data_IF_937701558357
#
_entry.id   IF_937701558357
#
_cell.length_a   1.000
_cell.length_b   1.000
_cell.length_c   1.000
_cell.angle_alpha   90.00
_cell.angle_beta   90.00
_cell.angle_gamma   90.00
#
_symmetry.space_group_name_H-M   'P 1'
#
loop_
_entity.id
_entity.type
_entity.pdbx_description
1 polymer ?
#
# COMPACT_ATOMS: atom_id res chain seq x y z
N UNK A 1 -34.17 -15.00 13.71
CA UNK A 1 -33.46 -14.88 12.51
C UNK A 1 -32.26 -13.89 12.36
N UNK A 2 -32.16 -12.78 13.11
CA UNK A 2 -31.21 -11.33 12.97
C UNK A 2 -29.91 -12.05 13.85
N UNK A 3 -30.11 -13.17 14.97
CA UNK A 3 -28.93 -13.94 15.19
C UNK A 3 -27.96 -15.04 14.43
N UNK A 4 -28.67 -15.44 13.75
CA UNK A 4 -28.10 -16.37 12.65
C UNK A 4 -27.27 -15.44 11.66
N UNK A 5 -27.78 -14.45 11.02
CA UNK A 5 -27.71 -13.95 9.83
C UNK A 5 -26.09 -12.97 10.13
N UNK A 6 -26.27 -12.77 12.31
CA UNK A 6 -24.68 -12.44 12.26
C UNK A 6 -23.66 -13.48 12.23
N UNK A 7 -24.40 -14.56 12.51
CA UNK A 7 -23.35 -15.77 12.98
C UNK A 7 -22.39 -15.72 11.04
N UNK A 8 -23.88 -15.98 10.36
CA UNK A 8 -22.97 -16.45 8.56
C UNK A 8 -22.33 -15.37 8.15
N UNK A 9 -22.57 -14.03 8.88
CA UNK A 9 -21.81 -12.91 8.26
C UNK A 9 -20.55 -12.89 8.78
N UNK A 10 -20.78 -13.50 10.38
CA UNK A 10 -18.67 -13.88 10.91
C UNK A 10 -18.17 -15.07 10.33
N UNK A 11 -18.62 -15.88 9.62
CA UNK A 11 -18.34 -16.95 9.18
C UNK A 11 -17.67 -16.87 7.90
N UNK A 12 -18.12 -15.50 7.35
CA UNK A 12 -17.43 -15.19 5.63
C UNK A 12 -16.18 -14.23 6.68
N UNK A 13 -16.45 -13.88 7.43
CA UNK A 13 -15.06 -13.04 7.67
C UNK A 13 -13.42 -13.83 8.02
N UNK A 14 -13.69 -15.21 8.03
CA UNK A 14 -12.61 -16.27 8.48
C UNK A 14 -12.25 -16.85 7.59
N UNK A 15 -12.55 -16.89 6.26
CA UNK A 15 -12.30 -17.26 5.17
C UNK A 15 -10.97 -16.78 4.31
N UNK A 16 -9.65 -17.09 4.99
CA UNK A 16 -8.07 -17.01 4.09
C UNK A 16 -8.31 -16.19 2.72
N UNK A 17 -7.43 -14.66 2.86
CA UNK A 17 -6.72 -13.64 2.33
C UNK A 17 -7.11 -14.42 0.81
N UNK A 18 -6.47 -15.62 -0.06
CA UNK A 18 -6.86 -16.27 -0.86
C UNK A 18 -8.27 -16.07 -1.35
N UNK A 19 -9.45 -16.14 -0.66
CA UNK A 19 -10.71 -16.06 -1.04
C UNK A 19 -10.98 -14.42 -2.05
N UNK A 20 -10.85 -13.89 -0.91
CA UNK A 20 -11.08 -12.42 -1.18
C UNK A 20 -10.69 -11.88 -2.33
N UNK A 21 -9.23 -12.50 -2.97
CA UNK A 21 -8.51 -11.83 -4.28
C UNK A 21 -9.36 -12.38 -5.23
N UNK A 22 -9.68 -13.48 -4.79
CA UNK A 22 -10.45 -14.54 -6.18
C UNK A 22 -11.93 -13.57 -6.61
N UNK A 23 -12.83 -13.47 -5.09
CA UNK A 23 -14.08 -12.54 -5.19
C UNK A 23 -13.63 -11.56 -5.91
N UNK A 24 -12.72 -10.16 -5.88
CA UNK A 24 -12.45 -9.04 -5.96
C UNK A 24 -12.12 -9.31 -7.69
N UNK A 25 -11.54 -10.10 -8.44
CA UNK A 25 -11.39 -11.24 -9.67
C UNK A 25 -12.75 -11.69 -10.30
N UNK A 26 -13.60 -11.96 -9.73
CA UNK A 26 -14.87 -12.53 -10.18
C UNK A 26 -15.80 -11.39 -9.98
N UNK A 27 -15.69 -10.50 -9.30
CA UNK A 27 -16.56 -9.11 -9.05
C UNK A 27 -16.33 -8.12 -9.25
N UNK A 28 -14.94 -7.97 -10.03
CA UNK A 28 -14.17 -6.51 -10.88
C UNK A 28 -14.79 -6.03 -11.98
N UNK A 29 -15.42 -6.81 -12.35
CA UNK A 29 -16.20 -6.25 -13.82
C UNK A 29 -17.54 -5.55 -13.64
N UNK A 30 -17.71 -5.99 -12.60
CA UNK A 30 -19.58 -5.41 -12.11
C UNK A 30 -19.38 -4.36 -11.12
N UNK A 31 -18.26 -4.20 -10.47
CA UNK A 31 -17.37 -2.81 -9.45
C UNK A 31 -17.17 -1.51 -10.25
N UNK A 32 -16.80 -2.14 -11.67
CA UNK A 32 -16.17 -1.25 -12.58
C UNK A 32 -17.08 -0.87 -13.57
N UNK A 33 -17.80 0.26 -12.96
CA UNK A 33 -18.89 1.38 -13.76
C UNK A 33 -18.11 2.26 -14.45
N UNK A 34 -19.01 3.14 -15.33
CA UNK A 34 -18.31 4.64 -15.89
C UNK A 34 -18.18 5.00 -14.25
N UNK A 35 -18.63 5.03 -13.07
CA UNK A 35 -18.53 6.35 -12.52
C UNK A 35 -17.57 5.68 -11.07
N UNK A 36 -17.11 3.76 -11.23
CA UNK A 36 -16.42 3.36 -9.87
C UNK A 36 -15.66 2.39 -10.80
N UNK A 37 -13.91 2.63 -10.21
CA UNK A 37 -12.91 1.94 -10.48
C UNK A 37 -12.32 1.15 -9.14
N UNK A 38 -12.49 0.03 -8.97
CA UNK A 38 -11.79 -0.54 -8.27
C UNK A 38 -11.04 -1.71 -8.65
N UNK A 39 -9.64 -1.72 -8.10
CA UNK A 39 -8.58 -2.80 -8.86
C UNK A 39 -7.39 -3.00 -6.94
N UNK A 40 -6.53 -3.55 -7.25
CA UNK A 40 -5.32 -3.65 -6.68
C UNK A 40 -4.42 -2.33 -5.57
N UNK A 41 -4.43 -2.48 -4.71
CA UNK A 41 -3.30 -1.22 -4.22
C UNK A 41 -2.16 -2.07 -3.63
N UNK A 42 -0.91 -2.06 -4.14
CA UNK A 42 0.28 -2.98 -3.76
C UNK A 42 1.21 -1.54 -3.77
N UNK A 43 2.42 -2.32 -3.13
CA UNK A 43 3.95 -1.67 -3.35
C UNK A 43 4.65 -1.78 -2.32
N UNK A 44 5.70 -0.59 -2.05
CA UNK A 44 6.40 -0.98 -1.11
C UNK A 44 6.44 0.54 -0.39
N UNK A 45 6.01 0.31 1.33
CA UNK A 45 6.43 1.25 2.23
C UNK A 45 7.88 1.33 2.52
N UNK A 46 8.34 2.64 3.32
CA UNK A 46 9.33 2.93 3.97
C UNK A 46 8.87 3.86 5.13
N UNK A 47 8.93 3.36 5.88
CA UNK A 47 8.33 3.71 8.00
C UNK A 47 8.97 3.78 9.16
N UNK A 48 8.96 5.03 9.55
CA UNK A 48 9.76 5.46 10.53
C UNK A 48 8.61 5.78 11.56
N UNK A 49 9.08 5.65 12.86
CA UNK A 49 8.39 6.37 14.49
C UNK A 49 8.98 7.71 14.86
N UNK A 50 8.43 8.50 15.15
CA UNK A 50 9.11 9.27 15.86
C UNK A 50 9.20 9.30 17.05
N UNK A 51 10.38 10.01 17.38
CA UNK A 51 10.92 10.02 18.79
C UNK A 51 11.15 9.32 19.46
N UNK A 52 12.03 8.38 18.67
CA UNK A 52 12.90 7.20 18.74
C UNK A 52 14.07 7.67 18.48
N UNK A 53 15.49 7.85 19.27
CA UNK A 53 16.70 7.93 19.04
C UNK A 53 17.49 7.81 17.65
N UNK A 54 17.09 6.65 17.43
CA UNK A 54 17.56 5.90 15.95
C UNK A 54 15.75 5.88 15.12
N UNK A 55 15.72 6.66 13.69
CA UNK A 55 14.82 6.64 13.16
C UNK A 55 15.01 5.98 11.84
N UNK A 56 15.72 5.04 11.61
CA UNK A 56 15.65 4.13 10.54
C UNK A 56 14.16 3.91 9.80
N UNK A 57 14.17 3.46 8.53
CA UNK A 57 12.82 3.44 8.00
C UNK A 57 13.01 1.85 7.66
N UNK A 58 11.99 1.28 8.26
CA UNK A 58 11.79 -0.12 8.21
C UNK A 58 11.23 -0.04 6.81
N UNK A 59 11.67 -1.02 5.53
CA UNK A 59 11.39 -1.25 4.69
C UNK A 59 9.83 -2.57 4.51
N UNK A 60 8.61 -2.48 4.35
CA UNK A 60 7.60 -3.37 4.37
C UNK A 60 6.92 -3.62 2.86
N UNK A 61 6.13 -4.48 2.81
CA UNK A 61 5.64 -4.73 1.23
C UNK A 61 4.18 -4.40 2.19
N UNK A 62 3.20 -3.44 1.24
CA UNK A 62 1.99 -3.62 1.52
C UNK A 62 0.75 -4.05 0.31
N UNK A 63 -0.62 -4.80 0.53
CA UNK A 63 -1.49 -4.88 -0.45
C UNK A 63 -2.96 -4.97 -0.03
N UNK A 64 -3.71 -4.25 -0.91
CA UNK A 64 -5.03 -4.01 -0.42
C UNK A 64 -6.15 -3.60 -1.95
N UNK A 65 -7.18 -2.98 -1.30
CA UNK A 65 -7.73 -2.89 -2.51
C UNK A 65 -7.82 -1.09 -2.53
N UNK A 66 -7.93 -0.63 -3.67
CA UNK A 66 -8.64 0.62 -3.97
C UNK A 66 -10.01 1.03 -4.64
N UNK A 67 -10.84 1.94 -4.23
CA UNK A 67 -11.95 2.72 -5.12
C UNK A 67 -11.66 4.25 -5.88
N UNK A 68 -11.36 4.04 -6.82
CA UNK A 68 -11.40 5.17 -7.44
C UNK A 68 -13.27 5.50 -7.89
N UNK A 69 -14.09 7.07 -7.28
CA UNK A 69 -14.95 7.49 -7.52
C UNK A 69 -14.92 8.48 -7.76
N UNK A 70 -15.44 8.50 -9.04
CA UNK A 70 -15.63 9.45 -10.38
C UNK A 70 -16.64 10.76 -9.11
N UNK A 71 -16.25 11.70 -8.64
CA UNK A 71 -17.56 13.00 -8.07
C UNK A 71 -17.95 13.67 -9.09
N UNK A 72 -16.76 14.29 -9.75
CA UNK A 72 -17.37 15.81 -11.13
C UNK A 72 -16.08 15.67 -11.76
N UNK A 73 -16.16 15.56 -13.36
CA UNK A 73 -14.91 16.07 -14.13
C UNK A 73 -13.43 14.96 -13.54
N UNK A 74 -12.98 16.17 -13.39
CA UNK A 74 -11.63 15.30 -13.09
C UNK A 74 -10.90 15.35 -11.72
N UNK A 75 -12.66 15.18 -10.78
CA UNK A 75 -12.18 14.86 -9.27
C UNK A 75 -13.20 14.09 -8.68
N UNK A 76 -12.12 13.01 -7.71
CA UNK A 76 -12.49 11.45 -7.76
C UNK A 76 -12.38 11.77 -5.96
N UNK A 77 -12.81 10.77 -5.88
CA UNK A 77 -13.07 10.48 -4.14
C UNK A 77 -12.15 8.69 -4.54
N UNK A 78 -10.41 9.05 -3.80
CA UNK A 78 -9.59 8.04 -3.89
C UNK A 78 -9.85 7.19 -2.31
N UNK A 79 -10.49 6.07 -2.12
CA UNK A 79 -10.79 5.13 -0.59
C UNK A 79 -10.26 3.95 -1.17
N UNK A 80 -10.20 2.98 -0.19
CA UNK A 80 -9.80 1.74 0.15
C UNK A 80 -9.20 0.96 1.48
N UNK A 81 -9.17 -0.21 1.47
CA UNK A 81 -8.04 -1.14 2.49
C UNK A 81 -6.81 -1.32 2.11
N UNK A 82 -5.71 -1.18 2.78
CA UNK A 82 -4.30 -2.01 2.50
C UNK A 82 -4.97 -3.06 4.22
N UNK A 83 -4.96 -4.05 4.01
CA UNK A 83 -5.19 -4.94 3.95
C UNK A 83 -3.43 -5.88 4.91
N UNK A 84 -2.32 -5.50 4.16
CA UNK A 84 -1.68 -5.91 4.53
C UNK A 84 -0.57 -4.71 4.97
N UNK A 85 0.02 -4.16 5.50
CA UNK A 85 0.67 -2.77 6.02
C UNK A 85 1.48 -3.01 7.20
N UNK A 86 2.75 -2.75 6.77
CA UNK A 86 3.89 -2.99 7.94
C UNK A 86 4.44 -1.62 8.29
N UNK A 87 3.91 -0.64 9.82
CA UNK A 87 4.93 0.17 9.77
C UNK A 87 5.93 -0.30 10.77
N UNK A 88 6.32 0.77 11.65
CA UNK A 88 7.34 0.68 12.39
C UNK A 88 9.00 1.13 12.30
N UNK A 89 10.12 1.12 13.06
CA UNK A 89 11.23 1.28 12.70
C UNK A 89 12.37 0.43 12.79
N UNK A 90 13.13 0.84 12.49
CA UNK A 90 14.48 -0.54 11.99
C UNK A 90 15.56 0.31 12.91
N UNK A 91 16.35 -0.60 13.43
CA UNK A 91 18.11 -0.62 13.86
C UNK A 91 17.52 0.79 15.59
N UNK A 92 16.75 0.14 16.14
CA UNK A 92 16.00 0.53 17.50
C UNK A 92 17.95 0.67 18.22
N UNK A 93 17.95 2.14 18.71
CA UNK A 93 19.33 1.89 19.94
C UNK A 93 18.42 0.89 21.13
N UNK A 94 19.77 0.78 22.22
CA UNK A 94 19.63 0.54 23.39
C UNK A 94 18.82 1.60 24.16
N UNK A 95 18.65 2.83 24.12
CA UNK A 95 17.77 3.93 24.64
C UNK A 95 16.44 2.95 24.27
N UNK A 96 16.02 3.77 22.75
CA UNK A 96 15.16 3.18 22.30
C UNK A 96 14.63 1.62 23.00
N UNK A 97 14.78 0.60 23.51
CA UNK A 97 14.84 -0.90 23.82
C UNK A 97 14.28 -0.63 25.15
N UNK A 98 14.89 0.70 25.96
CA UNK A 98 14.76 0.83 27.46
C UNK A 98 13.45 1.75 27.86
N UNK A 99 12.97 2.48 26.27
CA UNK A 99 12.10 3.30 26.69
C UNK A 99 10.86 2.80 25.95
N UNK A 100 10.82 1.27 25.25
CA UNK A 100 9.95 0.27 24.84
C UNK A 100 9.56 -0.78 26.20
N UNK A 101 10.10 -0.79 27.37
CA UNK A 101 10.22 -1.89 27.95
C UNK A 101 10.77 -3.17 27.20
N UNK A 102 11.45 -3.14 26.17
CA UNK A 102 11.48 -4.43 25.15
C UNK A 102 13.13 -5.28 25.85
N UNK A 103 13.19 -6.37 25.74
CA UNK A 103 14.23 -7.46 26.49
C UNK A 103 15.38 -7.09 25.22
N UNK A 104 16.47 -6.78 25.91
CA UNK A 104 17.79 -6.37 25.19
C UNK A 104 18.54 -7.75 25.00
N UNK A 105 19.05 -8.62 24.38
CA UNK A 105 19.63 -9.91 23.85
C UNK A 105 21.05 -9.80 23.75
N UNK A 106 21.50 -10.76 24.52
CA UNK A 106 23.30 -10.91 24.28
C UNK A 106 23.51 -12.10 23.80
N UNK A 107 24.85 -12.34 22.69
CA UNK A 107 25.23 -11.19 22.55
C UNK A 107 25.10 -10.18 21.85
N UNK A 108 25.46 -8.81 22.11
CA UNK A 108 25.48 -7.67 21.52
C UNK A 108 25.77 -8.09 19.77
N UNK A 109 25.14 -7.80 18.95
CA UNK A 109 25.46 -7.72 17.23
C UNK A 109 24.60 -8.08 16.27
N UNK A 110 23.17 -8.02 16.88
CA UNK A 110 21.89 -8.08 15.87
C UNK A 110 21.38 -6.92 15.91
N UNK A 111 19.83 -6.61 15.10
CA UNK A 111 19.24 -5.38 14.95
C UNK A 111 18.47 -5.34 15.22
N UNK A 112 17.46 -4.51 16.35
CA UNK A 112 16.09 -4.44 16.82
C UNK A 112 15.38 -3.32 16.10
N UNK A 113 14.35 -4.15 15.39
CA UNK A 113 13.00 -3.13 14.59
C UNK A 113 11.88 -3.75 15.58
N UNK A 114 11.10 -2.37 15.47
CA UNK A 114 9.76 -2.32 15.55
C UNK A 114 8.94 -2.34 14.50
N UNK A 115 7.69 -3.47 14.81
CA UNK A 115 6.80 -3.97 13.70
C UNK A 115 5.82 -3.84 13.98
N UNK A 116 4.66 -3.03 13.25
CA UNK A 116 3.26 -3.06 13.23
C UNK A 116 2.31 -3.76 12.45
N UNK A 117 1.61 -4.44 12.56
CA UNK A 117 0.73 -4.59 11.55
C UNK A 117 -0.68 -4.31 11.45
N UNK A 118 -0.72 -3.26 10.14
CA UNK A 118 -1.98 -2.26 10.92
C UNK A 118 -2.63 -2.49 9.13
N UNK A 119 -4.17 -2.18 9.47
CA UNK A 119 -5.30 -2.14 8.28
C UNK A 119 -5.34 -0.39 8.13
N UNK A 120 -5.27 -0.31 7.02
CA UNK A 120 -5.26 1.61 7.13
C UNK A 120 -6.51 1.55 5.92
N UNK A 121 -6.98 2.60 6.07
CA UNK A 121 -8.07 2.95 5.21
C UNK A 121 -7.77 4.38 4.79
N UNK A 122 -7.29 5.02 3.82
CA UNK A 122 -7.56 6.22 3.03
C UNK A 122 -8.69 6.94 2.23
N UNK A 123 -8.75 8.41 2.94
CA UNK A 123 -10.41 8.59 2.17
C UNK A 123 -9.38 10.04 1.70
N UNK A 124 -9.12 9.84 0.18
CA UNK A 124 -8.50 11.07 -0.66
C UNK A 124 -9.37 11.82 -1.63
N UNK A 125 -9.31 13.18 -1.19
CA UNK A 125 -9.54 13.74 -2.23
C UNK A 125 -8.47 13.94 -3.56
N UNK A 126 -8.53 13.34 -5.04
CA UNK A 126 -7.99 13.22 -6.04
C UNK A 126 -8.57 13.64 -6.96
N UNK A 127 -7.60 14.69 -7.95
CA UNK A 127 -7.59 15.42 -9.19
C UNK A 127 -6.31 14.52 -9.84
N UNK A 128 -6.88 14.48 -11.44
CA UNK A 128 -6.72 13.99 -12.32
C UNK A 128 -6.62 14.73 -13.45
N UNK A 129 -5.22 15.08 -14.13
CA UNK A 129 -5.13 16.66 -14.62
C UNK A 129 -4.85 15.37 -16.30
N UNK A 130 -5.20 16.34 -17.35
CA UNK A 130 -5.28 16.04 -18.88
C UNK A 130 -4.39 15.24 -19.27
N UNK A 131 -3.21 15.25 -18.51
CA UNK A 131 -2.23 14.25 -19.13
C UNK A 131 -1.81 13.22 -18.24
N UNK A 132 -2.71 12.83 -17.47
CA UNK A 132 -2.87 11.62 -16.50
C UNK A 132 -1.81 11.30 -15.06
N UNK A 133 -1.53 12.87 -14.71
CA UNK A 133 -0.81 12.94 -13.64
C UNK A 133 -1.82 13.16 -12.74
N UNK A 134 -1.84 12.57 -11.38
CA UNK A 134 -2.86 12.77 -10.37
C UNK A 134 -2.46 13.59 -9.18
N UNK A 135 -2.67 13.94 -8.76
CA UNK A 135 -2.54 14.53 -6.61
C UNK A 135 -3.45 14.12 -6.08
N UNK A 136 -3.24 13.94 -5.30
CA UNK A 136 -4.05 13.55 -3.78
C UNK A 136 -3.94 13.94 -2.84
N UNK A 137 -5.13 14.03 -1.66
CA UNK A 137 -5.08 14.88 -0.20
C UNK A 137 -6.14 13.89 0.66
N UNK A 138 -5.62 13.64 1.64
CA UNK A 138 -6.85 13.38 2.85
C UNK A 138 -6.45 12.47 4.10
N UNK A 139 -7.44 12.47 4.79
CA UNK A 139 -7.35 11.69 5.73
C UNK A 139 -6.85 10.29 5.65
N UNK A 140 -6.34 9.42 6.76
CA UNK A 140 -6.03 7.95 6.64
C UNK A 140 -6.36 7.88 8.01
N UNK A 141 -6.84 6.75 8.26
CA UNK A 141 -7.17 6.01 9.30
C UNK A 141 -6.43 4.78 9.71
N UNK A 142 -6.33 3.67 11.00
CA UNK A 142 -5.73 3.10 10.71
C UNK A 142 -5.88 1.73 11.77
N UNK A 143 -5.84 0.83 11.64
CA UNK A 143 -5.64 -0.44 13.25
C UNK A 143 -4.92 -1.31 13.32
N UNK A 144 -4.24 -0.71 14.39
CA UNK A 144 -2.93 -2.20 14.82
C UNK A 144 -3.34 -2.81 15.41
N UNK A 145 -3.25 -4.20 14.26
CA UNK A 145 -3.94 -5.68 15.44
C UNK A 145 -2.98 -6.13 15.94
N UNK A 146 -1.49 -6.12 15.10
CA UNK A 146 -0.63 -7.05 16.25
C UNK A 146 0.71 -5.69 16.03
N UNK A 147 1.80 -6.09 17.04
CA UNK A 147 2.85 -5.36 17.11
C UNK A 147 4.17 -6.16 18.33
N UNK A 148 5.08 -6.47 17.53
CA UNK A 148 6.08 -7.31 18.03
C UNK A 148 7.38 -6.06 17.88
N UNK A 149 8.61 -6.50 18.59
CA UNK A 149 9.87 -5.62 18.82
C UNK A 149 10.36 -7.39 18.26
N UNK A 150 11.01 -6.93 16.76
CA UNK A 150 12.20 -8.09 16.78
C UNK A 150 13.75 -7.89 16.43
N UNK A 151 14.46 -8.97 16.91
CA UNK A 151 15.59 -8.77 17.16
C UNK A 151 16.26 -10.31 16.21
N UNK A 152 17.15 -9.20 15.09
CA UNK A 152 17.40 -9.96 14.05
C UNK A 152 18.96 -10.18 13.96
N UNK A 153 19.33 -11.10 14.48
CA UNK A 153 20.83 -12.09 14.69
C UNK A 153 21.92 -12.70 12.86
N UNK A 154 22.77 -12.41 13.10
CA UNK A 154 24.06 -12.97 12.62
C UNK A 154 25.20 -13.28 13.58
N UNK A 155 25.19 -14.30 14.35
CA UNK A 155 26.31 -14.68 14.88
C UNK A 155 27.12 -15.88 14.27
N UNK A 156 28.64 -15.92 13.94
CA UNK A 156 29.21 -17.12 13.66
C UNK A 156 29.01 -17.82 12.98
N UNK A 157 28.05 -17.06 11.59
CA UNK A 157 27.13 -18.21 10.74
C UNK A 157 25.59 -18.38 11.10
N UNK A 158 25.70 -18.40 12.08
CA UNK A 158 23.68 -18.70 12.91
C UNK A 158 23.60 -17.34 12.50
N UNK A 159 22.44 -17.49 11.59
CA UNK A 159 20.83 -16.39 12.02
C UNK A 159 19.89 -17.19 12.47
N UNK A 160 19.29 -15.81 12.62
CA UNK A 160 18.07 -15.82 13.36
C UNK A 160 17.12 -14.75 13.80
N UNK A 161 16.11 -15.20 14.61
CA UNK A 161 15.20 -14.23 14.72
C UNK A 161 14.57 -14.15 15.60
N UNK A 162 14.19 -13.55 17.01
CA UNK A 162 13.68 -13.46 18.00
C UNK A 162 12.53 -12.45 18.05
N UNK A 163 11.57 -12.29 18.69
CA UNK A 163 10.04 -11.94 18.27
C UNK A 163 9.56 -11.80 19.94
N UNK A 164 9.56 -10.44 20.15
CA UNK A 164 8.81 -10.32 21.60
C UNK A 164 7.71 -9.52 21.36
N UNK A 165 6.70 -10.12 21.47
CA UNK A 165 5.05 -9.60 21.87
C UNK A 165 5.12 -8.30 22.66
N UNK A 166 4.76 -6.76 21.83
CA UNK A 166 4.27 -5.74 22.53
C UNK A 166 3.06 -4.97 22.51
N UNK A 167 2.11 -5.93 21.62
CA UNK A 167 0.86 -5.47 21.28
C UNK A 167 -0.06 -4.53 22.25
N UNK A 168 0.09 -4.89 23.94
CA UNK A 168 -0.61 -4.30 24.62
C UNK A 168 0.02 -3.15 25.29
N UNK A 169 1.19 -2.79 24.72
CA UNK A 169 1.77 -1.19 25.04
C UNK A 169 1.11 -0.50 23.54
N UNK A 170 1.28 -0.67 22.73
CA UNK A 170 0.47 -0.07 21.39
C UNK A 170 -0.64 0.50 21.73
N UNK A 171 -0.77 1.81 20.94
CA UNK A 171 -2.30 2.30 20.51
C UNK A 171 -2.75 1.87 19.27
N UNK A 172 -4.03 0.93 19.42
CA UNK A 172 -4.79 0.21 18.45
C UNK A 172 -5.18 1.04 17.58
N UNK A 173 -5.50 2.37 17.57
CA UNK A 173 -5.89 3.39 16.86
C UNK A 173 -5.28 4.43 16.18
N UNK A 174 -4.96 4.68 14.66
CA UNK A 174 -4.29 5.69 13.93
C UNK A 174 -4.87 6.58 13.62
N UNK A 175 -4.54 7.63 12.93
CA UNK A 175 -4.62 8.82 12.22
C UNK A 175 -3.70 9.49 12.08
N UNK A 176 -4.25 10.39 10.82
CA UNK A 176 -2.73 10.97 10.09
C UNK A 176 -3.39 12.01 8.45
N UNK A 177 -2.97 12.42 7.97
CA UNK A 177 -2.68 12.62 6.93
C UNK A 177 -2.21 12.40 5.63
N UNK A 178 -2.63 11.55 4.49
CA UNK A 178 -1.98 11.62 3.33
C UNK A 178 -1.76 12.52 2.54
N UNK A 179 -0.73 12.88 1.69
CA UNK A 179 -0.94 13.17 0.20
C UNK A 179 0.14 12.82 -0.94
N UNK A 180 -0.12 12.93 -1.63
CA UNK A 180 0.86 11.88 -2.91
C UNK A 180 0.43 12.28 -4.39
N UNK A 181 1.52 11.96 -5.22
CA UNK A 181 1.32 12.54 -6.80
C UNK A 181 1.38 10.55 -7.31
N UNK A 182 0.53 10.29 -8.63
CA UNK A 182 1.17 9.54 -9.56
C UNK A 182 0.50 9.79 -10.97
N UNK A 183 1.06 8.84 -11.49
CA UNK A 183 0.75 8.52 -12.99
C UNK A 183 0.08 7.45 -13.49
N UNK A 184 -0.54 7.56 -14.48
CA UNK A 184 -1.61 6.51 -14.89
C UNK A 184 -0.89 6.12 -16.39
N UNK A 185 -0.69 4.87 -16.78
CA UNK A 185 0.15 4.69 -17.37
C UNK A 185 -0.89 4.43 -18.90
N UNK A 186 -0.24 4.20 -19.98
CA UNK A 186 -0.88 3.82 -21.32
C UNK A 186 -2.11 4.76 -21.56
N UNK A 187 -2.10 6.36 -21.36
CA UNK A 187 -2.94 7.15 -22.09
C UNK A 187 -4.09 7.06 -20.96
N UNK A 188 -3.84 7.22 -19.62
CA UNK A 188 -5.02 6.83 -18.73
C UNK A 188 -6.03 5.51 -18.66
N UNK A 189 -5.84 4.49 -19.69
CA UNK A 189 -6.05 3.12 -19.33
C UNK A 189 -5.08 1.90 -18.27
N UNK A 190 -4.50 2.31 -18.59
CA UNK A 190 -3.22 1.65 -17.97
C UNK A 190 -2.87 1.42 -16.57
N UNK A 191 -2.37 0.97 -15.27
CA UNK A 191 -1.64 0.86 -14.02
C UNK A 191 -1.50 1.92 -13.61
N UNK A 192 -1.94 2.45 -12.68
CA UNK A 192 -1.28 3.82 -11.68
C UNK A 192 -0.22 3.47 -11.27
N UNK A 193 0.53 4.08 -11.02
CA UNK A 193 2.05 4.54 -10.69
C UNK A 193 2.17 5.47 -9.83
N UNK A 194 2.31 5.79 -8.32
CA UNK A 194 2.61 6.44 -7.73
C UNK A 194 3.02 6.83 -6.23
N UNK A 195 3.06 7.83 -5.35
CA UNK A 195 4.22 7.99 -4.43
C UNK A 195 3.14 9.15 -3.60
N UNK A 196 3.29 8.27 -2.06
CA UNK A 196 2.34 8.45 -1.26
C UNK A 196 3.01 8.75 0.46
N UNK A 197 3.27 10.20 0.90
CA UNK A 197 2.94 10.35 2.25
C UNK A 197 2.33 10.31 3.07
N UNK A 198 2.53 9.37 4.18
CA UNK A 198 1.73 9.76 5.44
C UNK A 198 2.13 10.40 6.35
N UNK A 199 1.67 10.94 7.09
CA UNK A 199 2.13 11.31 8.48
C UNK A 199 0.82 11.35 9.37
N UNK A 200 1.16 10.34 10.55
CA UNK A 200 0.51 10.59 11.74
C UNK A 200 0.49 11.46 12.58
N UNK A 201 -0.54 11.46 13.35
CA UNK A 201 -1.33 12.80 14.42
C UNK A 201 -1.36 11.61 15.64
N UNK A 202 -1.49 10.48 15.81
CA UNK A 202 -1.65 9.84 17.09
C UNK A 202 -0.40 9.00 17.63
N UNK A 203 -0.38 9.27 18.94
CA UNK A 203 0.72 8.06 19.46
C UNK A 203 1.16 6.72 19.12
N UNK A 204 1.82 6.05 18.29
CA UNK A 204 1.96 4.79 18.32
C UNK A 204 2.01 3.86 19.75
N UNK A 205 2.42 4.52 20.99
CA UNK A 205 2.59 3.56 22.06
C UNK A 205 1.95 4.67 23.03
N UNK A 206 1.18 3.86 23.95
CA UNK A 206 0.49 4.53 25.40
C UNK A 206 1.35 5.02 26.13
N UNK A 207 0.94 6.19 26.69
CA UNK A 207 1.64 7.22 27.64
C UNK A 207 2.86 7.64 27.33
N UNK A 208 3.39 7.41 25.95
CA UNK A 208 4.40 7.96 25.28
C UNK A 208 4.14 9.18 24.15
N UNK A 209 4.24 9.99 24.69
CA UNK A 209 4.04 11.60 23.49
C UNK A 209 5.03 11.86 22.21
N UNK A 210 4.20 12.15 21.14
CA UNK A 210 5.24 12.25 19.63
C UNK A 210 5.86 11.09 19.42
N UNK A 211 5.82 9.81 19.64
CA UNK A 211 5.65 8.68 19.00
C UNK A 211 4.91 8.31 17.66
N UNK A 212 4.84 9.10 16.58
CA UNK A 212 4.19 9.12 15.27
C UNK A 212 4.62 8.15 14.37
N UNK A 213 3.54 7.59 13.86
CA UNK A 213 4.12 7.06 12.40
C UNK A 213 4.21 8.15 11.70
N UNK A 214 5.27 7.97 10.54
CA UNK A 214 4.93 8.59 9.12
C UNK A 214 5.56 7.32 8.33
N UNK A 215 5.37 7.24 7.07
CA UNK A 215 5.56 6.66 5.78
C UNK A 215 5.70 7.06 4.48
N UNK A 216 6.56 6.67 3.46
CA UNK A 216 6.40 6.85 2.47
C UNK A 216 6.38 5.76 1.57
N UNK A 217 5.30 5.61 0.47
CA UNK A 217 4.77 4.80 0.00
C UNK A 217 4.98 4.68 -1.74
N UNK A 218 5.42 4.04 -2.27
CA UNK A 218 5.73 3.53 -3.50
C UNK A 218 4.64 2.58 -3.91
N UNK A 219 3.71 3.00 -4.73
CA UNK A 219 1.85 2.19 -5.10
C UNK A 219 1.79 2.24 -6.39
N UNK A 220 1.50 0.71 -7.00
CA UNK A 220 1.15 0.57 -7.94
C UNK A 220 -0.47 0.05 -7.72
N UNK A 221 -1.33 0.61 -8.44
CA UNK A 221 -3.41 0.24 -8.66
C UNK A 221 -3.25 -0.44 -9.88
N UNK A 222 -3.84 -1.16 -9.99
CA UNK A 222 -4.39 -2.32 -10.79
C UNK A 222 -5.52 -2.34 -10.58
N UNK A 223 -6.09 -1.75 -11.55
CA UNK A 223 -7.35 -2.10 -12.05
C UNK A 223 -8.00 -3.35 -12.36
N UNK A 224 -9.30 -3.52 -11.44
CA UNK A 224 -9.49 -5.32 -12.13
C UNK A 224 -10.80 -4.96 -13.10
N UNK A 225 -10.52 -5.61 -14.68
CA UNK A 225 -11.48 -5.63 -15.95
C UNK A 225 -11.54 -4.24 -15.75
N UNK A 226 -12.12 -4.28 -17.14
CA UNK A 226 -12.27 -2.61 -18.21
C UNK A 226 -13.68 -2.46 -18.57
N UNK A 227 -13.97 -1.37 -18.03
CA UNK A 227 -15.23 -1.19 -19.13
C UNK A 227 -15.19 -1.50 -20.37
N UNK A 228 -16.55 -1.69 -21.25
CA UNK A 228 -16.53 -1.61 -22.56
C UNK A 228 -15.83 -0.70 -23.55
N UNK A 229 -15.87 0.70 -23.03
CA UNK A 229 -15.52 1.56 -23.41
C UNK A 229 -13.76 1.61 -23.38
N UNK A 230 -12.83 1.44 -22.11
CA UNK A 230 -11.76 1.15 -21.84
C UNK A 230 -11.44 -0.14 -22.88
N UNK A 231 -12.20 -1.19 -22.75
CA UNK A 231 -11.70 -1.99 -23.51
C UNK A 231 -11.38 -2.09 -24.88
N UNK A 232 -12.08 -1.04 -25.65
CA UNK A 232 -12.45 -1.29 -27.12
C UNK A 232 -11.04 0.17 -27.78
N UNK A 233 -10.76 0.76 -26.35
CA UNK A 233 -10.10 1.80 -26.45
C UNK A 233 -8.42 1.30 -26.12
N UNK A 234 -8.28 0.00 -25.42
CA UNK A 234 -7.12 -0.86 -25.22
C UNK A 234 -6.44 -1.58 -26.86
N UNK A 235 -7.70 -1.87 -27.60
CA UNK A 235 -7.42 -2.73 -28.79
C UNK A 235 -7.17 -1.76 -29.64
N UNK A 236 -8.00 -0.82 -29.33
CA UNK A 236 -7.37 0.23 -30.73
C UNK A 236 -6.25 0.65 -30.46
N UNK A 237 -5.56 0.83 -29.63
CA UNK A 237 -4.01 1.40 -28.81
C UNK A 237 -3.33 0.22 -29.32
N UNK A 238 -3.42 -0.63 -29.17
CA UNK A 238 -2.56 -2.19 -29.01
C UNK A 238 -2.45 -1.85 -31.06
N UNK A 239 -3.66 -2.19 -32.07
CA UNK A 239 -3.34 -2.24 -33.19
C UNK A 239 -2.78 -1.09 -33.47
N UNK A 240 -3.17 0.03 -33.33
CA UNK A 240 -2.19 1.52 -33.55
C UNK A 240 -0.75 1.24 -33.18
N UNK A 241 0.17 0.38 -31.80
CA UNK A 241 1.61 0.18 -31.70
C UNK A 241 1.72 -0.76 -32.58
N UNK A 242 0.86 -1.66 -33.07
CA UNK A 242 1.65 -3.08 -34.22
C UNK A 242 1.63 -2.22 -35.47
N UNK A 243 1.06 -1.67 -35.44
CA UNK A 243 0.89 -1.10 -36.96
C UNK A 243 2.15 -0.17 -37.06
N UNK A 244 2.44 1.10 -36.17
CA UNK A 244 3.66 1.53 -36.55
C UNK A 244 5.16 0.93 -36.17
N UNK A 245 5.20 -0.24 -35.37
CA UNK A 245 6.52 -1.38 -35.27
C UNK A 245 6.39 -1.44 -36.56
N UNK A 246 5.58 -2.09 -37.61
CA UNK A 246 5.52 -2.58 -38.49
C UNK A 246 6.12 -1.70 -39.76
N UNK A 247 5.42 -0.64 -39.35
CA UNK A 247 5.92 0.34 -40.28
C UNK A 247 7.62 0.97 -39.73
N UNK A 248 8.01 1.05 -38.81
CA UNK A 248 9.38 1.27 -38.24
C UNK A 248 10.13 0.13 -38.52
N UNK A 249 9.64 -1.37 -38.79
CA UNK A 249 10.71 -1.92 -39.05
C UNK A 249 10.60 -2.32 -40.60
N UNK A 250 9.62 -1.58 -41.57
CA UNK A 250 9.47 -1.76 -43.10
C UNK A 250 11.06 -0.41 -43.32
N UNK A 251 10.46 0.43 -43.03
CA UNK A 251 11.71 1.77 -43.01
C UNK A 251 12.52 1.47 -43.13
N UNK A 252 13.38 0.48 -41.63
CA UNK A 252 14.66 -0.08 -41.54
C UNK A 252 14.92 -1.16 -42.19
N UNK A 253 13.99 -2.18 -42.77
CA UNK A 253 14.89 -2.78 -44.09
C UNK A 253 15.02 -2.10 -45.24
N UNK A 254 13.98 -1.25 -45.62
CA UNK A 254 14.18 -0.24 -46.97
C UNK A 254 15.40 0.90 -47.22
N UNK A 255 16.12 1.30 -45.78
CA UNK A 255 17.41 1.85 -45.65
C UNK A 255 18.37 1.04 -45.57
N UNK A 256 18.38 -0.44 -44.89
CA UNK A 256 19.15 -1.21 -45.09
C UNK A 256 19.61 -1.88 -46.60
N UNK A 257 18.47 -1.76 -47.42
CA UNK A 257 18.88 -1.98 -48.41
C UNK A 257 19.65 -1.28 -49.51
N UNK A 258 19.19 -0.38 -49.11
CA UNK A 258 20.14 1.12 -50.34
C UNK A 258 21.74 1.30 -49.81
N UNK A 259 22.35 0.30 -48.86
CA UNK A 259 23.95 0.67 -48.54
C UNK A 259 24.17 -0.97 -49.07
#
# INVERSE_FOLDING_TARGET
MKKYLFFVLFFFFICNLQSQILIALLLGDKLNTGKIEFGLDGGINFASISNLENRDYIRAFNLGFYFDIKLKDHFLLNTGVLVKSTLGSEDLSTNDLLLLGATIHEPAGGKYSQKLSTFTVPIMAKYVFDNNIHVEIGPQVGWTYNGWVEYDYDIDGISGKLKENNRDDLNWFEMGVTAGVGYRLLKGLGWTLGVRYYYGFTNVYKGKSGTTNDALYLKVNIPFGASEDKKQAIEEMKTHLKTKKEEKKAARKATKNKN
#
